data_IF_230509614248
#
_entry.id   IF_230509614248
#
_cell.length_a   1.000
_cell.length_b   1.000
_cell.length_c   1.000
_cell.angle_alpha   90.00
_cell.angle_beta   90.00
_cell.angle_gamma   90.00
#
_symmetry.space_group_name_H-M   'P 1'
#
loop_
_entity.id
_entity.type
_entity.pdbx_description
1 polymer ?
#
# COMPACT_ATOMS: atom_id res chain seq x y z
N UNK A 1 -7.46 35.91 -8.35
CA UNK A 1 -5.92 35.68 -8.52
C UNK A 1 -5.06 35.52 -7.99
N UNK A 2 -5.22 36.10 -6.69
CA UNK A 2 -3.87 35.09 -5.80
C UNK A 2 -3.83 33.51 -5.28
N UNK A 3 -4.55 33.25 -5.02
CA UNK A 3 -5.48 31.79 -4.84
C UNK A 3 -4.88 30.72 -6.11
N UNK A 4 -5.03 31.16 -7.17
CA UNK A 4 -4.68 29.99 -8.34
C UNK A 4 -2.85 30.38 -8.22
N UNK A 5 -2.31 31.25 -8.55
CA UNK A 5 -1.29 31.70 -8.40
C UNK A 5 -0.58 30.84 -7.46
N UNK A 6 -1.12 30.52 -5.78
CA UNK A 6 -0.29 29.71 -5.26
C UNK A 6 -0.51 28.20 -5.23
N UNK A 7 -1.61 27.89 -5.65
CA UNK A 7 -2.28 26.44 -6.19
C UNK A 7 -1.10 26.10 -7.50
N UNK A 8 -0.61 27.20 -8.32
CA UNK A 8 0.64 26.87 -9.33
C UNK A 8 1.60 26.69 -8.93
N UNK A 9 2.06 27.61 -7.47
CA UNK A 9 3.31 27.40 -7.04
C UNK A 9 3.58 26.57 -6.73
N UNK A 10 2.40 25.86 -5.51
CA UNK A 10 2.75 24.10 -4.58
C UNK A 10 2.62 23.11 -6.01
N UNK A 11 2.10 23.25 -6.91
CA UNK A 11 1.58 21.87 -7.71
C UNK A 11 3.40 22.07 -8.45
N UNK A 12 3.66 23.04 -9.08
CA UNK A 12 5.05 22.80 -9.52
C UNK A 12 6.01 22.57 -8.83
N UNK A 13 6.48 23.92 -7.82
CA UNK A 13 7.38 22.85 -6.74
C UNK A 13 7.03 21.41 -6.44
N UNK A 14 6.04 20.97 -5.95
CA UNK A 14 6.11 19.89 -5.66
C UNK A 14 6.64 18.37 -7.23
N UNK A 15 6.10 19.02 -8.31
CA UNK A 15 6.66 18.44 -9.30
C UNK A 15 8.40 18.02 -9.03
N UNK A 16 8.92 19.44 -9.41
CA UNK A 16 10.46 19.63 -9.24
C UNK A 16 10.92 19.07 -8.08
N UNK A 17 10.72 19.39 -6.92
CA UNK A 17 10.87 18.44 -5.86
C UNK A 17 10.98 17.15 -5.88
N UNK A 18 9.91 16.70 -6.37
CA UNK A 18 9.80 14.81 -6.70
C UNK A 18 11.18 14.63 -8.01
N UNK A 19 10.91 15.53 -8.56
CA UNK A 19 12.39 14.99 -9.75
C UNK A 19 13.34 15.14 -9.03
N UNK A 20 13.63 16.05 -8.78
CA UNK A 20 15.06 16.24 -7.60
C UNK A 20 15.33 15.32 -6.80
N UNK A 21 14.34 14.74 -6.04
CA UNK A 21 14.73 13.41 -4.61
C UNK A 21 14.74 11.94 -5.53
N UNK A 22 14.18 12.15 -6.68
CA UNK A 22 14.65 11.04 -7.73
C UNK A 22 15.67 11.06 -8.44
N UNK A 23 16.43 11.88 -8.53
CA UNK A 23 17.49 12.18 -9.43
C UNK A 23 18.47 12.04 -8.62
N UNK A 24 18.64 12.55 -6.84
CA UNK A 24 19.56 12.19 -6.27
C UNK A 24 19.70 10.74 -5.53
N UNK A 25 18.40 10.20 -5.68
CA UNK A 25 18.23 8.49 -5.65
C UNK A 25 19.41 7.50 -6.13
N UNK A 26 18.93 7.86 -7.27
CA UNK A 26 19.92 7.45 -8.36
C UNK A 26 21.58 7.65 -8.39
N UNK A 27 21.46 9.14 -8.02
CA UNK A 27 23.18 9.52 -7.52
C UNK A 27 23.49 8.58 -6.29
N UNK A 28 23.09 8.52 -5.09
CA UNK A 28 23.38 7.34 -4.07
C UNK A 28 23.86 6.48 -4.74
N UNK A 29 22.95 5.63 -5.72
CA UNK A 29 23.33 3.96 -6.16
C UNK A 29 24.41 4.24 -6.81
N UNK A 30 24.58 5.35 -8.27
CA UNK A 30 25.29 5.63 -8.91
C UNK A 30 27.15 5.56 -8.55
N UNK A 31 27.09 6.01 -7.08
CA UNK A 31 28.04 6.75 -6.76
C UNK A 31 28.52 5.48 -5.65
N UNK A 32 28.10 4.94 -4.98
CA UNK A 32 28.02 3.88 -3.77
C UNK A 32 29.50 3.19 -4.38
N UNK A 33 30.21 2.96 -3.06
CA UNK A 33 31.28 1.86 -3.30
C UNK A 33 30.94 0.65 -3.38
N UNK A 34 30.51 0.23 -4.58
CA UNK A 34 30.06 -0.96 -4.52
C UNK A 34 30.54 -1.81 -5.79
N UNK A 35 30.66 -3.32 -5.89
CA UNK A 35 31.19 -3.59 -7.23
C UNK A 35 30.18 -3.10 -8.47
N UNK A 36 30.63 -3.29 -9.85
CA UNK A 36 29.79 -2.30 -11.00
C UNK A 36 28.87 -3.41 -11.10
N UNK A 37 28.74 -4.57 -10.75
CA UNK A 37 27.31 -5.65 -11.34
C UNK A 37 26.52 -5.43 -9.95
N UNK A 38 26.65 -5.21 -8.96
CA UNK A 38 25.48 -4.75 -7.53
C UNK A 38 24.97 -3.31 -8.40
N UNK A 39 25.94 -2.68 -8.22
CA UNK A 39 25.45 -1.08 -8.45
C UNK A 39 24.16 -1.07 -9.97
N UNK A 40 24.95 -1.88 -11.00
CA UNK A 40 23.72 -2.21 -12.01
C UNK A 40 22.18 -2.55 -11.78
N UNK A 41 22.44 -3.60 -10.95
CA UNK A 41 21.31 -4.92 -10.22
C UNK A 41 20.96 -4.30 -9.66
N UNK A 42 20.55 -2.55 -8.86
CA UNK A 42 20.68 -2.14 -7.82
C UNK A 42 19.79 -0.93 -8.52
N UNK A 43 20.76 -0.56 -9.48
CA UNK A 43 20.26 1.00 -10.70
C UNK A 43 18.73 0.17 -11.33
N UNK A 44 18.62 -1.05 -12.02
CA UNK A 44 17.92 -1.75 -12.46
C UNK A 44 16.57 -1.83 -11.84
N UNK A 45 16.89 -2.49 -10.35
CA UNK A 45 15.71 -2.40 -9.68
C UNK A 45 15.40 -1.45 -8.76
N UNK A 46 15.87 -0.02 -8.77
CA UNK A 46 15.51 1.20 -8.49
C UNK A 46 14.25 1.85 -9.93
N UNK A 47 14.76 2.09 -10.87
CA UNK A 47 13.99 2.03 -11.80
C UNK A 47 12.62 1.04 -12.23
N UNK A 48 12.85 -0.01 -11.97
CA UNK A 48 11.60 -1.10 -12.32
C UNK A 48 10.88 -0.34 -11.22
N UNK A 49 10.94 -0.35 -9.79
CA UNK A 49 10.17 0.14 -8.78
C UNK A 49 9.26 1.31 -8.83
N UNK A 50 10.39 2.31 -9.63
CA UNK A 50 9.64 3.97 -10.08
C UNK A 50 8.78 3.87 -11.02
N UNK A 51 8.88 2.65 -12.10
CA UNK A 51 7.86 2.35 -12.94
C UNK A 51 6.67 2.10 -12.68
N UNK A 52 6.92 0.79 -11.62
CA UNK A 52 5.71 0.18 -10.88
C UNK A 52 4.50 1.00 -9.84
N UNK A 53 5.47 2.08 -9.43
CA UNK A 53 4.70 3.23 -8.27
C UNK A 53 3.75 3.98 -9.59
N UNK A 54 4.98 4.35 -10.34
CA UNK A 54 4.27 5.88 -10.91
C UNK A 54 3.09 4.73 -11.57
N UNK A 55 3.04 3.18 -12.49
CA UNK A 55 1.87 2.65 -13.32
C UNK A 55 0.59 2.41 -12.09
N UNK A 56 1.12 2.25 -10.57
CA UNK A 56 0.09 1.94 -10.18
C UNK A 56 -0.77 3.32 -9.60
N UNK A 57 -0.07 4.65 -9.19
CA UNK A 57 -0.38 5.90 -8.96
C UNK A 57 -1.30 6.48 -9.95
N UNK A 58 -0.84 6.06 -11.02
CA UNK A 58 -1.49 6.97 -12.69
C UNK A 58 -3.02 5.99 -12.36
N UNK A 59 -3.05 4.46 -11.88
CA UNK A 59 -4.18 3.92 -12.04
C UNK A 59 -5.52 4.50 -10.70
N UNK A 60 -4.53 4.71 -10.02
CA UNK A 60 -5.47 5.48 -8.52
C UNK A 60 -5.85 6.79 -9.14
N UNK A 61 -5.46 7.71 -9.63
CA UNK A 61 -5.60 9.10 -10.22
C UNK A 61 -6.66 8.76 -11.19
N UNK A 62 -6.78 7.55 -11.98
CA UNK A 62 -7.96 7.27 -13.10
C UNK A 62 -9.30 6.95 -12.37
N UNK A 63 -8.84 6.09 -11.15
CA UNK A 63 -10.14 6.11 -10.60
C UNK A 63 -10.50 6.68 -9.78
N UNK A 64 -10.32 7.72 -9.22
CA UNK A 64 -10.76 8.96 -8.58
C UNK A 64 -10.73 10.15 -9.44
N UNK A 65 -10.90 10.03 -10.92
CA UNK A 65 -11.42 10.65 -11.94
C UNK A 65 -12.73 9.72 -12.16
N UNK A 66 -13.33 8.87 -12.20
CA UNK A 66 -14.20 8.01 -12.58
C UNK A 66 -14.14 8.06 -13.90
N UNK A 67 -12.94 6.90 -14.39
CA UNK A 67 -12.63 7.12 -15.54
C UNK A 67 -13.50 5.27 -16.02
N UNK A 68 -13.22 4.88 -14.70
CA UNK A 68 -13.94 3.45 -15.01
C UNK A 68 -14.06 2.74 -13.51
N UNK A 69 -15.10 1.93 -12.87
CA UNK A 69 -15.40 1.59 -11.97
C UNK A 69 -14.44 0.49 -11.79
N UNK A 70 -13.44 0.34 -10.68
CA UNK A 70 -12.89 -0.90 -10.61
C UNK A 70 -13.20 -1.90 -9.58
N UNK A 71 -12.97 -3.35 -10.08
CA UNK A 71 -12.75 -4.41 -10.21
C UNK A 71 -11.88 -4.53 -8.60
N UNK A 72 -12.67 -5.66 -8.09
CA UNK A 72 -12.10 -5.61 -5.93
C UNK A 72 -10.25 -5.93 -6.88
N UNK A 73 -9.93 -6.84 -7.80
CA UNK A 73 -8.55 -7.79 -8.05
C UNK A 73 -8.35 -6.26 -8.76
N UNK A 74 -8.78 -4.88 -9.74
CA UNK A 74 -7.84 -4.18 -10.12
C UNK A 74 -7.30 -3.21 -8.34
N UNK A 75 -8.43 -3.29 -7.78
CA UNK A 75 -8.26 -2.36 -6.39
C UNK A 75 -7.04 -2.87 -5.60
N UNK A 76 -6.97 -4.00 -5.58
CA UNK A 76 -6.03 -4.78 -5.03
C UNK A 76 -4.48 -4.85 -5.78
N UNK A 77 -4.68 -4.87 -7.43
CA UNK A 77 -3.36 -4.83 -8.12
C UNK A 77 -2.99 -3.16 -7.63
N UNK A 78 -3.63 -2.49 -8.02
CA UNK A 78 -3.17 -1.00 -7.20
C UNK A 78 -2.67 -0.46 -6.51
N UNK A 79 -3.10 -0.99 -4.82
CA UNK A 79 -2.61 -1.11 -3.89
C UNK A 79 -1.60 -1.81 -3.80
N UNK A 80 -1.03 -2.88 -4.41
CA UNK A 80 0.21 -3.51 -4.11
C UNK A 80 0.92 -2.93 -4.99
N UNK A 81 1.30 -2.22 -5.87
CA UNK A 81 1.84 -1.60 -6.89
C UNK A 81 2.37 -0.37 -6.32
N UNK A 82 1.02 0.69 -6.34
CA UNK A 82 1.14 1.81 -5.37
C UNK A 82 2.15 1.71 -4.01
N UNK A 83 1.71 1.24 -3.02
CA UNK A 83 2.73 0.79 -1.70
C UNK A 83 3.73 -0.25 -1.67
N UNK A 84 2.90 -1.27 -2.12
CA UNK A 84 3.97 -2.64 -1.62
C UNK A 84 5.39 -2.45 -2.09
N UNK A 85 5.62 -2.01 -3.36
CA UNK A 85 6.45 -2.22 -4.18
C UNK A 85 8.10 -0.90 -3.77
N UNK A 86 7.58 -0.45 -3.52
CA UNK A 86 8.77 1.08 -2.58
C UNK A 86 8.51 0.48 -1.16
N UNK A 87 8.00 0.27 -0.76
CA UNK A 87 8.15 0.44 0.96
C UNK A 87 8.56 -0.79 1.75
N UNK A 88 8.13 -2.50 0.96
CA UNK A 88 8.70 -3.44 0.93
C UNK A 88 9.09 -4.38 0.51
N UNK A 89 8.74 -4.06 -0.48
CA UNK A 89 9.70 -5.37 -1.72
C UNK A 89 11.25 -4.88 -2.18
N UNK A 90 10.99 -3.51 -2.51
CA UNK A 90 12.74 -2.49 -2.77
C UNK A 90 13.53 -2.70 -1.81
N UNK A 91 13.44 -2.58 -0.37
CA UNK A 91 14.46 -2.59 1.03
C UNK A 91 14.60 -4.09 1.13
N UNK A 92 13.41 -5.18 0.90
CA UNK A 92 13.86 -6.48 0.55
C UNK A 92 15.23 -6.96 -0.57
N UNK A 93 14.76 -6.63 -1.62
CA UNK A 93 15.68 -6.38 -2.62
C UNK A 93 16.97 -6.24 -2.72
N UNK A 94 17.12 -4.91 -2.17
CA UNK A 94 18.26 -4.04 -1.70
C UNK A 94 19.04 -4.96 -0.78
N UNK A 95 18.66 -5.61 0.25
CA UNK A 95 19.31 -6.28 1.07
C UNK A 95 19.46 -7.71 0.70
N UNK A 96 18.92 -8.45 -0.38
CA UNK A 96 19.21 -9.53 -0.71
C UNK A 96 20.18 -9.84 -2.07
N UNK A 97 19.75 -7.97 -2.71
CA UNK A 97 21.36 -7.98 -3.68
C UNK A 97 22.92 -7.85 -3.10
N UNK A 98 22.29 -6.66 -1.89
CA UNK A 98 24.09 -6.62 -1.09
C UNK A 98 24.37 -7.77 -0.61
N UNK A 99 23.30 -8.79 -0.18
CA UNK A 99 24.06 -10.19 1.00
C UNK A 99 24.48 -10.94 -0.27
N UNK A 100 24.00 -11.07 -1.31
CA UNK A 100 24.22 -11.73 -2.52
C UNK A 100 23.70 -13.08 -2.34
N UNK A 101 22.67 -13.08 -2.10
CA UNK A 101 21.63 -14.49 -1.63
C UNK A 101 21.21 -15.35 -2.67
N UNK A 102 21.16 -16.61 -3.19
CA UNK A 102 20.49 -17.16 -4.51
C UNK A 102 19.00 -16.27 -5.02
N UNK A 103 19.22 -16.43 -6.23
CA UNK A 103 17.91 -16.23 -6.90
C UNK A 103 16.42 -16.65 -6.00
N UNK A 104 17.13 -17.86 -5.54
CA UNK A 104 15.46 -18.59 -4.72
C UNK A 104 15.20 -17.45 -3.68
N UNK A 105 16.06 -17.60 -3.13
CA UNK A 105 15.59 -16.92 -1.62
C UNK A 105 15.30 -15.12 -1.84
N UNK A 106 16.31 -14.72 -2.78
CA UNK A 106 15.66 -13.14 -3.72
C UNK A 106 13.89 -13.67 -3.76
N UNK A 107 13.82 -14.17 -4.46
CA UNK A 107 12.37 -14.45 -5.23
C UNK A 107 11.11 -14.60 -3.43
N UNK A 108 11.79 -15.79 -2.48
CA UNK A 108 10.86 -15.62 -1.47
C UNK A 108 10.66 -14.24 -0.93
N UNK A 109 12.08 -13.34 -0.83
CA UNK A 109 11.85 -12.17 -0.27
C UNK A 109 10.86 -11.73 -0.93
N UNK A 110 11.00 -11.06 -2.37
CA UNK A 110 10.00 -10.24 -3.22
C UNK A 110 8.95 -10.54 -2.89
N UNK A 111 8.27 -12.14 -2.66
CA UNK A 111 7.08 -12.38 -2.06
C UNK A 111 6.72 -12.31 -1.15
N UNK A 112 7.57 -12.06 0.51
CA UNK A 112 7.36 -11.67 1.61
C UNK A 112 7.29 -10.04 1.98
N UNK A 113 7.79 -9.29 1.10
CA UNK A 113 7.59 -7.72 0.73
C UNK A 113 6.47 -7.72 0.02
N UNK A 114 5.97 -8.68 -0.95
CA UNK A 114 4.30 -8.51 -1.90
C UNK A 114 3.37 -8.43 -0.56
N UNK A 115 3.06 -9.72 0.34
CA UNK A 115 2.62 -9.69 1.25
C UNK A 115 2.22 -8.72 2.47
N UNK A 116 3.57 -8.36 3.21
CA UNK A 116 3.44 -7.40 3.77
C UNK A 116 3.48 -6.17 3.52
N UNK A 117 3.30 -5.64 2.05
CA UNK A 117 3.06 -4.42 1.58
C UNK A 117 1.25 -4.53 1.69
N UNK A 118 0.94 -5.12 1.20
CA UNK A 118 -0.04 -5.39 0.78
C UNK A 118 -1.03 -5.43 2.13
N UNK A 119 -1.20 -6.36 3.39
CA UNK A 119 -1.21 -6.45 4.30
C UNK A 119 -1.67 -4.99 5.16
N UNK A 120 -0.18 -4.48 4.49
CA UNK A 120 0.15 -3.32 5.34
C UNK A 120 -0.94 -1.84 4.91
N UNK A 121 -1.31 -2.24 3.23
CA UNK A 121 -2.25 -1.36 2.71
C UNK A 121 -3.49 -1.65 2.88
N UNK A 122 -3.89 -2.53 2.92
CA UNK A 122 -5.55 -3.22 3.48
C UNK A 122 -5.86 -2.86 5.13
N UNK A 123 -4.45 -2.61 6.13
CA UNK A 123 -4.80 -2.21 6.71
C UNK A 123 -5.21 -0.27 7.28
N UNK A 124 -4.12 0.09 6.07
CA UNK A 124 -4.34 1.46 6.08
C UNK A 124 -5.42 2.09 6.15
N UNK A 125 -6.38 1.05 5.31
CA UNK A 125 -7.42 1.56 4.51
C UNK A 125 -8.35 1.00 5.40
N UNK A 126 -8.31 0.00 6.33
CA UNK A 126 -9.47 -0.21 7.72
C UNK A 126 -9.29 0.98 8.19
N UNK A 127 -8.48 1.18 8.76
CA UNK A 127 -7.80 1.94 10.21
C UNK A 127 -8.45 3.70 9.82
N UNK A 128 -8.41 3.77 8.28
CA UNK A 128 -9.31 4.71 7.67
C UNK A 128 -10.46 4.95 7.93
N UNK A 129 -11.25 3.91 8.26
CA UNK A 129 -12.86 3.98 7.80
C UNK A 129 -13.63 2.98 9.32
N UNK A 130 -12.46 2.47 9.99
CA UNK A 130 -13.23 1.54 11.17
C UNK A 130 -12.56 1.85 12.59
N UNK A 131 -10.94 2.70 12.17
CA UNK A 131 -9.78 3.09 12.91
C UNK A 131 -10.42 4.00 14.29
N UNK A 132 -10.08 4.21 15.59
CA UNK A 132 -10.53 5.32 16.74
C UNK A 132 -9.60 6.61 16.00
N UNK A 133 -9.66 7.59 15.48
CA UNK A 133 -9.05 8.77 14.83
C UNK A 133 -7.93 8.85 16.70
N UNK A 134 -8.40 9.11 17.55
CA UNK A 134 -7.40 9.18 18.87
C UNK A 134 -6.41 8.29 18.75
N UNK A 135 -6.70 6.98 18.02
CA UNK A 135 -5.73 6.20 18.36
C UNK A 135 -4.16 6.35 17.35
N UNK A 136 -5.06 6.81 16.10
CA UNK A 136 -4.29 6.80 14.75
C UNK A 136 -3.73 8.04 14.06
N UNK A 137 -4.41 8.96 14.49
CA UNK A 137 -4.00 10.47 14.59
C UNK A 137 -4.23 11.04 13.06
N UNK A 138 -5.29 9.98 12.12
CA UNK A 138 -5.85 10.40 10.98
C UNK A 138 -6.98 10.73 11.01
N UNK A 139 -7.88 11.99 10.05
CA UNK A 139 -8.91 12.13 9.89
C UNK A 139 -10.13 10.78 9.70
N UNK A 140 -10.89 10.97 10.61
CA UNK A 140 -11.96 9.63 10.39
C UNK A 140 -13.44 9.95 9.23
N UNK A 141 -12.58 8.83 8.83
CA UNK A 141 -13.63 8.94 7.23
C UNK A 141 -13.34 9.56 5.88
N UNK A 142 -11.37 9.89 5.78
CA UNK A 142 -11.07 10.64 4.72
C UNK A 142 -10.88 9.72 3.38
N UNK A 143 -11.15 8.42 3.36
CA UNK A 143 -10.82 7.87 2.51
C UNK A 143 -12.51 7.77 1.66
N UNK A 144 -13.48 7.61 2.59
CA UNK A 144 -14.89 8.00 2.47
C UNK A 144 -15.24 9.27 1.61
N UNK A 145 -14.88 10.44 2.67
CA UNK A 145 -15.15 11.96 2.28
C UNK A 145 -14.50 12.04 0.74
N UNK A 146 -12.75 11.48 0.05
CA UNK A 146 -12.46 11.35 -0.91
C UNK A 146 -12.74 10.66 -2.21
N UNK A 147 -13.69 9.72 -2.13
CA UNK A 147 -14.03 8.82 -2.48
C UNK A 147 -13.40 7.82 -3.32
N UNK A 148 -12.48 7.53 -2.03
CA UNK A 148 -11.08 6.29 -2.46
C UNK A 148 -11.47 5.07 -2.90
N UNK A 149 -11.40 4.20 -3.39
CA UNK A 149 -11.61 3.35 -3.94
C UNK A 149 -10.85 1.83 -3.82
N UNK A 150 -11.01 1.69 -2.48
CA UNK A 150 -10.40 0.65 -1.73
C UNK A 150 -11.35 -0.64 -2.16
N UNK A 151 -10.97 -1.64 -1.09
CA UNK A 151 -11.39 -3.18 -1.13
C UNK A 151 -12.57 -3.38 -0.69
N UNK A 152 -12.58 -2.31 0.85
CA UNK A 152 -13.58 -2.04 1.76
C UNK A 152 -15.04 -1.55 0.57
N UNK A 153 -15.03 -0.27 -0.22
CA UNK A 153 -15.79 -0.05 -1.32
C UNK A 153 -15.95 -1.24 -2.66
N UNK A 154 -15.19 -1.84 -2.49
CA UNK A 154 -15.42 -2.45 -3.49
C UNK A 154 -15.95 -4.12 -3.22
N UNK A 155 -15.85 -4.05 -2.52
CA UNK A 155 -16.82 -5.19 -1.93
C UNK A 155 -18.39 -4.82 -1.73
N UNK A 156 -18.29 -3.37 -0.89
CA UNK A 156 -19.93 -2.98 -0.80
C UNK A 156 -20.24 -2.91 -1.82
N UNK A 157 -19.81 -2.32 -2.90
CA UNK A 157 -20.79 -2.45 -4.24
C UNK A 157 -21.04 -3.86 -4.81
N UNK A 158 -20.62 -4.70 -4.31
CA UNK A 158 -21.36 -6.07 -4.44
C UNK A 158 -22.79 -6.58 -3.91
N UNK A 159 -23.11 -5.59 -2.75
CA UNK A 159 -23.67 -5.43 -1.78
C UNK A 159 -25.14 -4.40 -2.01
N UNK A 160 -26.34 -5.03 -1.71
CA UNK A 160 -27.05 -4.09 -1.29
C UNK A 160 -27.09 -3.01 -0.86
N UNK A 161 -26.35 -3.24 0.10
CA UNK A 161 -25.90 -1.55 1.25
C UNK A 161 -25.26 -0.41 0.40
N UNK A 162 -24.73 -0.84 -1.33
CA UNK A 162 -24.19 0.42 -2.08
C UNK A 162 -25.23 1.35 -1.96
N UNK A 163 -26.78 0.98 -2.51
CA UNK A 163 -27.56 1.77 -2.41
C UNK A 163 -27.58 3.08 -1.71
N UNK A 164 -27.56 2.82 -0.68
CA UNK A 164 -27.78 3.74 0.60
C UNK A 164 -26.18 4.78 0.67
N UNK A 165 -24.84 3.72 0.62
CA UNK A 165 -23.67 4.01 0.54
C UNK A 165 -23.35 5.32 -0.51
N UNK A 166 -23.77 4.46 -1.30
CA UNK A 166 -23.36 5.31 -2.87
C UNK A 166 -23.95 6.97 -2.51
N UNK A 167 -25.09 7.25 -1.77
CA UNK A 167 -25.95 9.04 -1.67
C UNK A 167 -24.57 9.98 -1.54
N UNK A 168 -23.97 9.23 -0.39
CA UNK A 168 -22.94 10.66 0.25
C UNK A 168 -21.38 9.89 0.61
N UNK A 169 -20.80 8.79 -0.28
CA UNK A 169 -19.36 8.45 -0.87
C UNK A 169 -19.08 9.37 -1.99
N UNK A 170 -17.82 10.29 -1.40
CA UNK A 170 -17.38 11.12 -2.63
C UNK A 170 -17.53 12.25 -2.26
N UNK A 171 -18.37 12.76 -1.04
CA UNK A 171 -18.44 14.04 -0.72
C UNK A 171 -17.75 14.77 0.09
N UNK A 172 -17.46 15.83 -0.28
CA UNK A 172 -16.24 16.57 0.54
C UNK A 172 -16.09 16.82 1.97
N UNK A 173 -17.94 17.18 1.65
CA UNK A 173 -18.82 18.02 3.04
C UNK A 173 -19.23 16.76 3.89
N UNK A 174 -19.23 15.48 3.98
CA UNK A 174 -19.22 14.30 4.19
C UNK A 174 -19.28 14.94 6.25
N UNK A 175 -20.39 14.90 6.70
CA UNK A 175 -20.27 15.11 8.37
C UNK A 175 -19.77 13.64 9.04
N UNK A 176 -19.54 14.18 10.36
CA UNK A 176 -19.14 12.74 11.41
C UNK A 176 -20.09 11.91 11.05
N UNK A 177 -21.83 12.51 11.47
CA UNK A 177 -22.60 11.30 11.77
C UNK A 177 -22.85 10.45 10.22
N UNK A 178 -23.01 11.58 9.32
CA UNK A 178 -23.32 10.66 8.07
C UNK A 178 -21.80 9.33 7.56
N UNK A 179 -20.90 9.77 8.19
CA UNK A 179 -19.82 8.66 8.04
C UNK A 179 -19.48 7.66 8.82
N UNK A 180 -19.90 7.98 9.97
CA UNK A 180 -20.30 6.91 11.10
C UNK A 180 -21.60 6.38 10.50
N UNK A 181 -22.77 6.48 10.06
CA UNK A 181 -24.11 5.54 9.48
C UNK A 181 -23.40 5.08 8.24
N UNK A 182 -22.53 5.69 7.69
CA UNK A 182 -21.89 4.45 6.29
C UNK A 182 -21.01 3.56 7.09
N UNK A 183 -20.42 4.05 8.10
CA UNK A 183 -19.28 2.85 8.33
C UNK A 183 -20.46 1.61 8.69
N UNK A 184 -21.31 2.18 9.56
CA UNK A 184 -22.41 0.75 9.98
C UNK A 184 -22.68 0.34 9.11
N UNK A 185 -23.36 0.65 7.78
CA UNK A 185 -23.79 -0.41 6.38
C UNK A 185 -22.84 -0.81 6.21
N UNK A 186 -21.09 -0.13 6.25
CA UNK A 186 -19.77 -1.15 5.06
C UNK A 186 -19.25 -2.28 6.43
N UNK A 187 -20.01 -2.15 7.92
CA UNK A 187 -19.70 -3.07 8.85
C UNK A 187 -20.57 -4.32 8.61
N UNK A 188 -21.85 -4.06 8.55
CA UNK A 188 -23.04 -4.88 8.74
C UNK A 188 -23.44 -5.54 7.17
N UNK A 189 -22.71 -4.54 6.11
CA UNK A 189 -22.84 -5.71 5.03
C UNK A 189 -21.52 -7.11 4.57
N UNK A 190 -20.99 -7.05 5.50
CA UNK A 190 -19.53 -7.65 6.04
C UNK A 190 -18.25 -7.28 5.35
N UNK A 191 -18.60 -5.87 5.02
CA UNK A 191 -16.97 -5.32 4.07
C UNK A 191 -16.23 -5.23 5.13
N UNK A 192 -16.20 -4.93 6.23
CA UNK A 192 -15.32 -5.03 7.42
C UNK A 192 -15.01 -6.16 7.97
N UNK A 193 -15.63 -7.56 7.74
CA UNK A 193 -15.21 -8.68 8.19
C UNK A 193 -14.12 -9.29 6.58
N UNK A 194 -14.60 -8.97 5.89
CA UNK A 194 -13.78 -9.03 4.60
C UNK A 194 -12.72 -8.47 4.39
N UNK A 195 -12.37 -7.51 5.02
CA UNK A 195 -10.81 -6.91 5.26
C UNK A 195 -10.22 -7.80 6.08
N UNK A 196 -10.51 -7.86 7.36
CA UNK A 196 -9.62 -8.98 8.05
C UNK A 196 -9.37 -10.38 7.63
N UNK A 197 -10.45 -10.52 6.64
CA UNK A 197 -10.05 -12.03 6.26
C UNK A 197 -8.76 -11.77 5.15
N UNK A 198 -8.97 -10.88 4.37
CA UNK A 198 -7.91 -10.48 3.58
C UNK A 198 -6.40 -9.89 4.15
N UNK A 199 -6.45 -9.14 5.25
CA UNK A 199 -5.11 -9.14 5.79
C UNK A 199 -4.68 -10.53 6.22
N UNK A 200 -5.44 -11.54 7.11
CA UNK A 200 -5.17 -12.26 7.46
C UNK A 200 -4.51 -13.52 6.52
N UNK A 201 -5.14 -13.51 5.54
CA UNK A 201 -4.62 -14.54 4.49
C UNK A 201 -3.54 -13.76 4.05
N UNK A 202 -3.10 -12.47 3.66
CA UNK A 202 -1.53 -12.30 4.04
C UNK A 202 -0.94 -12.46 4.80
N UNK A 203 -1.04 -11.90 5.65
CA UNK A 203 0.31 -12.60 7.24
C UNK A 203 0.04 -14.13 7.04
N UNK A 204 -0.89 -14.88 7.18
CA UNK A 204 -0.73 -16.05 7.27
C UNK A 204 0.17 -17.08 6.18
N UNK A 205 -0.01 -16.06 4.87
CA UNK A 205 0.91 -16.33 3.41
C UNK A 205 2.44 -16.14 3.95
N UNK A 206 2.84 -15.01 4.71
CA UNK A 206 4.04 -14.93 5.49
C UNK A 206 4.56 -15.59 6.18
N UNK A 207 3.84 -16.19 7.58
CA UNK A 207 3.93 -17.43 8.11
C UNK A 207 4.22 -18.76 7.74
N UNK A 208 3.42 -18.84 6.87
CA UNK A 208 3.96 -20.06 6.18
C UNK A 208 4.95 -20.16 5.18
N UNK A 209 5.59 -19.10 4.42
CA UNK A 209 7.08 -19.02 3.78
C UNK A 209 8.05 -18.65 4.46
N UNK A 210 7.87 -18.54 6.11
CA UNK A 210 8.86 -18.67 7.10
C UNK A 210 8.55 -19.46 7.96
N UNK A 211 8.14 -20.35 8.38
CA UNK A 211 7.65 -21.28 9.11
C UNK A 211 8.98 -22.00 9.40
N UNK A 212 9.50 -22.71 10.80
CA UNK A 212 10.16 -23.43 10.65
C UNK A 212 10.13 -24.95 10.08
N UNK A 213 11.34 -24.93 9.12
CA UNK A 213 11.70 -25.78 8.27
C UNK A 213 11.40 -25.68 6.84
N UNK A 214 11.25 -24.47 6.69
CA UNK A 214 11.15 -23.56 5.15
C UNK A 214 12.24 -23.75 4.82
N UNK A 215 11.90 -23.92 3.75
CA UNK A 215 13.34 -24.36 2.64
C UNK A 215 14.05 -22.77 2.22
N UNK A 216 13.48 -21.54 2.73
CA UNK A 216 14.32 -20.63 2.47
C UNK A 216 15.54 -19.95 3.47
N UNK A 217 16.60 -20.05 2.76
CA UNK A 217 17.76 -20.19 3.74
C UNK A 217 18.13 -18.41 4.13
N UNK A 218 17.72 -17.71 5.12
CA UNK A 218 17.68 -17.06 5.85
C UNK A 218 18.27 -16.79 7.24
N UNK A 219 19.04 -16.35 7.82
CA UNK A 219 19.37 -15.65 8.69
C UNK A 219 17.85 -15.92 9.90
N UNK A 220 18.21 -16.50 11.02
CA UNK A 220 17.10 -16.26 11.86
C UNK A 220 16.58 -15.21 12.39
N UNK A 221 17.36 -14.45 12.72
CA UNK A 221 17.35 -12.74 12.99
C UNK A 221 16.41 -11.86 12.05
N UNK A 222 16.73 -12.45 10.95
CA UNK A 222 15.95 -11.68 9.48
C UNK A 222 14.46 -12.26 9.49
N UNK A 223 14.41 -13.78 9.81
CA UNK A 223 13.39 -14.63 9.90
C UNK A 223 12.26 -13.80 11.01
N UNK A 224 12.44 -13.39 12.02
CA UNK A 224 12.15 -12.77 13.75
C UNK A 224 11.43 -11.82 13.36
N UNK A 225 12.35 -10.78 12.65
CA UNK A 225 12.08 -9.26 12.12
C UNK A 225 10.71 -9.52 11.13
N UNK A 226 11.02 -10.72 9.98
CA UNK A 226 9.95 -10.39 8.66
C UNK A 226 8.57 -11.05 10.00
N UNK A 227 8.75 -11.88 10.62
CA UNK A 227 7.62 -12.87 11.30
C UNK A 227 7.26 -11.32 12.41
N UNK A 228 7.84 -10.69 12.54
CA UNK A 228 7.60 -9.60 13.96
C UNK A 228 6.59 -9.03 13.19
N UNK A 229 6.83 -8.40 11.99
CA UNK A 229 6.40 -7.26 11.14
C UNK A 229 4.87 -7.84 10.63
N UNK A 230 4.74 -9.20 10.18
CA UNK A 230 3.54 -10.11 9.90
C UNK A 230 2.98 -9.77 11.38
N UNK A 231 2.88 -9.92 13.05
CA UNK A 231 2.41 -10.32 13.62
C UNK A 231 2.00 -8.92 14.05
N UNK A 232 2.67 -7.51 13.96
CA UNK A 232 2.23 -6.39 14.26
C UNK A 232 1.18 -5.92 13.13
N UNK A 233 1.49 -6.45 12.21
CA UNK A 233 0.10 -6.29 11.36
C UNK A 233 -1.32 -7.12 11.37
N UNK A 234 -0.95 -8.23 11.66
CA UNK A 234 -2.18 -9.14 12.53
C UNK A 234 -2.91 -8.56 13.83
N UNK A 235 -1.97 -7.54 14.78
CA UNK A 235 -2.70 -6.78 16.03
C UNK A 235 -3.23 -5.77 15.80
N UNK A 236 -2.72 -5.05 14.87
CA UNK A 236 -3.60 -3.25 14.67
C UNK A 236 -5.18 -3.64 14.09
N UNK A 237 -5.32 -4.94 14.26
CA UNK A 237 -7.24 -5.00 14.18
C UNK A 237 -7.85 -4.90 15.25
N UNK A 238 -7.47 -4.99 16.49
CA UNK A 238 -7.48 -5.33 17.94
C UNK A 238 -8.16 -3.82 18.84
#
# INVERSE_FOLDING_TARGET
GSSMRALHWARTGGILMGDLLLSATHQIVARAKLPHETRLRLLDLLDHTIFESVAGELTHVRLLADIFAPDLQTGLTMSAHKTATYTFELPLRVAAILAGVSRETEGALITAGRHLGLAFQLQDDYLSTFGDPREHGKDAFSDLREGKHTAIISFARMTSAWVEIEQDFGNPDLSYESGEAMRDLLAECGAERFMCDLVEEQTAALFELFARGSAVPIPSAAREVLLGLAAELDRRRA
#
